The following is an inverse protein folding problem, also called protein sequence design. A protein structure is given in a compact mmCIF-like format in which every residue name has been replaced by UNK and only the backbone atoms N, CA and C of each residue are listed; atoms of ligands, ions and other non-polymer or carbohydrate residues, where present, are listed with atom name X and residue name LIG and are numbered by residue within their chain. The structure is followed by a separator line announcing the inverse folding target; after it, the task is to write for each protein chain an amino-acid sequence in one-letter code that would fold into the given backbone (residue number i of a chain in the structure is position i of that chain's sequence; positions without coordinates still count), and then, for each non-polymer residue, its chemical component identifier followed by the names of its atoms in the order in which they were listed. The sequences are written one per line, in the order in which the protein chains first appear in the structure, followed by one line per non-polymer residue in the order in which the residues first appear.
data_IF_043780285902
#
_entry.id   IF_043780285902
#
_cell.length_a   1.000
_cell.length_b   1.000
_cell.length_c   1.000
_cell.angle_alpha   90.00
_cell.angle_beta   90.00
_cell.angle_gamma   90.00
#
_symmetry.space_group_name_H-M   'P 1'
#
loop_
_entity.id
_entity.type
_entity.pdbx_description
1 polymer ?
#
# COMPACT_ATOMS: atom_id res chain seq x y z
N UNK A 1 -8.50 -24.57 21.88
CA UNK A 1 -7.75 -22.99 22.22
C UNK A 1 -5.91 -23.03 21.98
N UNK A 2 -5.64 -23.36 21.22
CA UNK A 2 -3.76 -23.47 20.71
C UNK A 2 -3.96 -23.46 19.43
N UNK A 3 -4.06 -21.74 19.16
CA UNK A 3 -3.46 -21.43 17.83
C UNK A 3 -2.94 -19.94 17.71
N UNK A 4 -2.07 -20.50 18.78
CA UNK A 4 -1.26 -18.78 18.74
C UNK A 4 -0.06 -19.38 19.44
N UNK A 5 0.88 -19.42 18.20
CA UNK A 5 1.82 -19.16 17.46
C UNK A 5 2.06 -19.66 15.95
N UNK A 6 1.99 -18.98 14.77
CA UNK A 6 2.22 -18.71 13.98
C UNK A 6 3.47 -17.59 14.31
N UNK A 7 4.49 -18.77 14.44
CA UNK A 7 5.67 -17.38 14.46
C UNK A 7 5.68 -16.82 12.84
N UNK A 8 5.93 -15.36 13.09
CA UNK A 8 6.44 -14.70 11.76
C UNK A 8 7.83 -15.11 11.35
N UNK A 9 7.89 -15.73 10.37
CA UNK A 9 9.13 -16.41 10.18
C UNK A 9 9.38 -14.93 8.93
N UNK A 10 9.54 -13.71 9.48
CA UNK A 10 10.13 -12.53 8.73
C UNK A 10 10.93 -13.44 7.92
N UNK A 11 10.37 -13.48 6.13
CA UNK A 11 11.43 -13.76 4.98
C UNK A 11 12.80 -12.73 5.23
N UNK A 12 13.76 -12.87 5.87
CA UNK A 12 14.99 -12.75 5.85
C UNK A 12 15.66 -12.98 4.36
N UNK A 13 15.66 -11.76 3.94
CA UNK A 13 16.72 -12.02 2.57
C UNK A 13 17.93 -13.21 2.92
N UNK A 14 18.05 -14.45 2.70
CA UNK A 14 19.30 -15.05 2.51
C UNK A 14 20.59 -14.39 1.74
N UNK A 15 21.64 -14.07 2.12
CA UNK A 15 22.59 -13.29 0.93
C UNK A 15 22.64 -14.65 -0.16
N UNK A 16 22.70 -14.13 -1.38
CA UNK A 16 23.35 -15.08 -2.49
C UNK A 16 24.58 -15.69 -2.00
N UNK A 17 24.82 -17.15 -1.94
CA UNK A 17 26.46 -17.45 -1.78
C UNK A 17 27.30 -16.67 -2.74
N UNK A 18 28.57 -16.10 -2.04
CA UNK A 18 29.23 -15.36 -2.59
C UNK A 18 29.50 -16.58 -4.14
N UNK A 19 29.98 -16.56 -5.31
CA UNK A 19 30.77 -17.05 -6.16
C UNK A 19 31.95 -16.73 -5.84
N UNK A 20 32.85 -17.15 -5.45
CA UNK A 20 34.12 -17.63 -5.13
C UNK A 20 34.65 -17.36 -6.69
N UNK A 21 35.11 -16.52 -7.94
CA UNK A 21 36.02 -16.34 -9.28
C UNK A 21 37.15 -15.66 -8.83
N UNK A 22 38.23 -15.95 -9.40
CA UNK A 22 39.23 -15.80 -9.10
C UNK A 22 39.91 -14.20 -9.63
N UNK A 23 40.74 -13.46 -8.58
CA UNK A 23 40.87 -13.06 -8.29
C UNK A 23 42.39 -12.35 -9.94
N UNK A 24 41.73 -11.50 -10.70
CA UNK A 24 42.79 -11.11 -11.40
C UNK A 24 42.42 -9.82 -12.02
N UNK A 25 43.78 -9.33 -11.76
CA UNK A 25 43.45 -7.53 -11.90
C UNK A 25 43.79 -7.12 -13.29
N UNK A 26 42.66 -6.32 -14.13
CA UNK A 26 42.64 -5.07 -14.97
C UNK A 26 41.81 -4.23 -15.24
N UNK A 27 42.46 -2.80 -15.32
CA UNK A 27 41.74 -1.87 -15.17
C UNK A 27 40.93 -1.72 -16.39
N UNK A 28 40.00 -2.00 -16.37
CA UNK A 28 39.36 -2.06 -17.36
C UNK A 28 38.40 -0.52 -17.45
N UNK A 29 38.55 0.09 -18.25
CA UNK A 29 37.73 1.69 -18.47
C UNK A 29 36.68 1.37 -18.27
N UNK A 30 35.65 2.58 -18.12
CA UNK A 30 34.56 3.05 -17.56
C UNK A 30 33.55 2.27 -18.95
N UNK A 31 32.43 1.67 -18.25
CA UNK A 31 31.27 1.21 -19.05
C UNK A 31 30.58 2.08 -19.35
N UNK A 32 30.40 3.07 -20.83
CA UNK A 32 29.39 4.22 -20.53
C UNK A 32 28.09 3.67 -21.18
N UNK A 33 27.76 2.07 -21.50
CA UNK A 33 26.94 1.83 -22.15
C UNK A 33 25.37 1.34 -21.59
N UNK A 34 25.19 1.63 -19.88
CA UNK A 34 24.40 1.88 -19.19
C UNK A 34 23.76 3.17 -19.36
N UNK A 35 23.93 4.21 -20.52
CA UNK A 35 22.63 5.38 -20.56
C UNK A 35 22.00 4.92 -21.77
N UNK A 36 21.38 3.93 -21.38
CA UNK A 36 20.07 3.88 -22.56
C UNK A 36 18.75 5.00 -21.90
N UNK A 37 18.55 5.81 -23.46
CA UNK A 37 17.12 6.22 -23.51
C UNK A 37 17.16 8.06 -23.21
N UNK A 38 16.66 8.56 -24.12
CA UNK A 38 16.41 10.26 -23.99
C UNK A 38 15.31 10.47 -23.09
N UNK A 39 15.49 10.60 -21.82
CA UNK A 39 15.21 11.08 -20.66
C UNK A 39 15.70 12.88 -20.59
N UNK A 40 14.70 13.73 -20.74
CA UNK A 40 15.20 14.86 -20.88
C UNK A 40 14.98 15.45 -19.10
N UNK A 41 16.23 15.42 -18.69
CA UNK A 41 16.55 15.83 -17.15
C UNK A 41 16.65 17.28 -17.49
N UNK A 42 16.00 18.01 -16.26
CA UNK A 42 15.56 19.34 -16.18
C UNK A 42 16.40 20.06 -14.66
N UNK A 43 17.66 19.89 -14.64
CA UNK A 43 18.35 20.24 -13.18
C UNK A 43 17.94 21.23 -13.19
N UNK A 44 17.43 21.87 -11.44
CA UNK A 44 16.83 23.02 -11.09
C UNK A 44 18.15 23.14 -9.88
N UNK A 45 19.67 22.49 -10.15
CA UNK A 45 20.52 22.54 -9.12
C UNK A 45 22.05 22.17 -9.84
N UNK A 46 22.71 22.94 -9.38
CA UNK A 46 24.10 21.83 -10.20
C UNK A 46 24.87 21.36 -8.87
N UNK A 47 26.05 20.56 -9.45
CA UNK A 47 26.68 19.34 -8.88
C UNK A 47 27.65 20.48 -7.67
N UNK A 48 28.09 21.71 -8.06
CA UNK A 48 29.19 23.03 -6.98
C UNK A 48 28.47 23.39 -6.38
N UNK A 49 26.77 23.32 -6.68
CA UNK A 49 25.71 23.97 -5.17
C UNK A 49 25.21 22.64 -4.36
N UNK A 50 25.14 21.70 -4.95
CA UNK A 50 24.86 20.44 -3.59
C UNK A 50 26.21 20.21 -3.26
N UNK A 51 27.28 20.15 -3.55
CA UNK A 51 28.94 20.34 -2.77
C UNK A 51 29.25 21.65 -2.19
N UNK A 52 28.54 22.67 -2.21
CA UNK A 52 28.71 23.95 -1.75
C UNK A 52 27.61 23.63 -0.16
N UNK A 53 26.67 23.51 -0.32
CA UNK A 53 25.32 23.06 0.82
C UNK A 53 26.14 22.07 1.89
N UNK A 54 26.77 21.22 1.45
CA UNK A 54 27.58 20.37 2.57
C UNK A 54 28.18 20.96 3.59
N UNK A 55 28.93 21.83 2.72
CA UNK A 55 30.31 22.72 4.00
C UNK A 55 29.27 23.44 4.61
N UNK A 56 28.19 23.94 4.25
CA UNK A 56 27.56 25.10 4.76
C UNK A 56 26.89 24.28 6.00
N UNK A 57 26.51 22.96 6.10
CA UNK A 57 25.08 22.31 6.75
C UNK A 57 25.78 22.12 8.53
N UNK A 58 27.02 21.88 8.72
CA UNK A 58 27.19 21.85 10.41
C UNK A 58 27.33 23.07 10.70
N UNK A 59 27.78 24.56 9.56
CA UNK A 59 27.88 25.94 10.12
C UNK A 59 27.36 27.13 10.50
N UNK A 60 25.77 26.65 9.68
CA UNK A 60 24.94 27.51 9.22
C UNK A 60 23.73 26.69 9.65
N UNK A 61 23.53 25.45 9.20
CA UNK A 61 22.06 25.06 9.00
C UNK A 61 21.83 24.63 9.73
N UNK A 62 22.48 23.77 11.08
CA UNK A 62 22.44 23.27 11.86
C UNK A 62 21.59 23.80 13.13
N UNK A 63 22.85 25.42 13.27
CA UNK A 63 22.56 26.58 14.51
C UNK A 63 21.05 26.81 14.26
N UNK A 64 20.57 26.79 13.11
CA UNK A 64 19.24 27.63 12.94
C UNK A 64 18.39 26.60 12.87
N UNK A 65 18.64 25.27 12.43
CA UNK A 65 17.29 24.62 12.94
C UNK A 65 16.97 24.95 14.67
N UNK A 66 18.03 25.13 15.50
CA UNK A 66 17.72 25.03 16.79
C UNK A 66 17.36 25.91 17.35
N UNK A 67 16.97 27.07 16.37
CA UNK A 67 16.61 28.12 17.63
C UNK A 67 15.25 28.36 17.49
N UNK A 68 14.59 28.76 18.35
CA UNK A 68 12.81 28.40 19.50
C UNK A 68 12.33 29.50 18.39
N UNK A 69 12.86 30.89 18.15
CA UNK A 69 12.26 31.70 17.39
C UNK A 69 13.06 31.97 16.36
N UNK A 70 12.59 31.80 14.91
CA UNK A 70 13.18 31.87 13.53
C UNK A 70 13.20 33.79 13.26
N UNK A 71 14.33 33.62 12.68
CA UNK A 71 14.18 35.06 12.41
C UNK A 71 14.54 34.98 10.90
N UNK A 72 13.65 36.25 10.10
CA UNK A 72 14.18 36.04 8.56
C UNK A 72 15.23 35.50 8.07
N UNK A 73 16.42 35.59 8.40
CA UNK A 73 17.59 35.19 8.08
C UNK A 73 17.89 33.75 8.27
N UNK A 74 17.11 33.30 9.09
CA UNK A 74 17.41 31.98 9.31
C UNK A 74 16.73 31.15 8.29
N UNK A 75 15.02 31.34 7.97
CA UNK A 75 13.88 31.12 7.00
C UNK A 75 14.82 30.99 5.73
N UNK A 76 15.43 32.16 5.38
CA UNK A 76 16.05 32.18 4.04
C UNK A 76 17.25 31.26 3.97
N UNK A 77 17.91 31.03 4.96
CA UNK A 77 19.36 29.93 5.17
C UNK A 77 18.39 28.83 5.16
N UNK A 78 17.51 28.13 6.06
CA UNK A 78 16.60 27.11 5.60
C UNK A 78 15.99 26.38 4.73
N UNK A 79 15.28 27.84 4.09
CA UNK A 79 14.51 27.74 2.51
C UNK A 79 15.59 27.50 1.28
N UNK A 80 16.96 28.27 1.58
CA UNK A 80 17.79 28.20 0.71
C UNK A 80 18.67 26.61 0.62
N UNK A 81 18.77 25.98 1.67
CA UNK A 81 19.41 24.56 1.79
C UNK A 81 18.04 23.63 1.51
N UNK A 82 17.50 23.64 2.11
CA UNK A 82 16.13 23.00 1.49
C UNK A 82 15.81 22.52 0.06
N UNK A 83 15.60 23.49 -0.63
CA UNK A 83 15.64 24.19 -1.76
C UNK A 83 16.41 23.66 -2.69
N UNK A 84 17.42 23.48 -2.08
CA UNK A 84 18.48 23.00 -2.77
C UNK A 84 18.46 21.56 -2.65
N UNK A 85 18.86 20.79 -1.30
CA UNK A 85 18.52 19.62 -1.25
C UNK A 85 17.42 19.25 -1.95
N UNK A 86 16.21 19.60 -2.22
CA UNK A 86 15.20 19.25 -2.93
C UNK A 86 15.14 18.71 -4.41
N UNK A 87 15.82 19.69 -5.05
CA UNK A 87 16.00 20.49 -6.46
C UNK A 87 17.32 19.15 -6.79
N UNK A 88 18.27 18.82 -5.75
CA UNK A 88 19.01 17.78 -6.27
C UNK A 88 18.45 16.46 -7.07
N UNK A 89 17.46 16.06 -6.28
CA UNK A 89 16.70 15.29 -7.14
C UNK A 89 16.42 15.18 -8.41
N UNK A 90 17.16 16.36 -8.78
CA UNK A 90 16.28 16.91 -10.77
C UNK A 90 18.07 16.64 -11.17
N UNK A 91 19.18 16.05 -10.35
CA UNK A 91 20.21 15.84 -11.17
C UNK A 91 20.50 14.30 -11.29
N UNK A 92 21.02 14.21 -12.04
CA UNK A 92 21.08 12.69 -13.19
C UNK A 92 21.94 11.75 -12.46
N UNK A 93 23.26 12.66 -12.15
CA UNK A 93 24.88 12.06 -11.29
C UNK A 93 23.78 11.84 -9.82
N UNK A 94 23.30 12.13 -9.17
CA UNK A 94 22.70 11.94 -7.73
C UNK A 94 21.66 11.06 -7.61
N UNK A 95 21.16 10.07 -9.26
CA UNK A 95 20.12 8.95 -8.86
C UNK A 95 20.36 8.17 -8.33
N UNK A 96 21.43 7.45 -8.35
CA UNK A 96 22.00 6.17 -7.36
C UNK A 96 21.31 7.06 -5.75
N UNK A 97 21.64 7.90 -5.28
CA UNK A 97 21.94 9.04 -4.06
C UNK A 97 20.52 9.73 -3.75
N UNK A 98 19.64 9.61 -4.63
CA UNK A 98 18.68 10.27 -4.32
C UNK A 98 17.52 9.46 -2.86
N UNK A 99 17.99 7.77 -2.45
CA UNK A 99 17.39 7.54 -0.85
C UNK A 99 18.15 8.51 0.16
N UNK A 100 19.46 8.29 -0.24
CA UNK A 100 19.99 8.73 0.91
C UNK A 100 20.54 10.66 0.76
N UNK A 101 19.41 11.57 -0.20
CA UNK A 101 19.61 12.57 -0.29
C UNK A 101 18.34 12.59 0.82
N UNK A 102 16.75 11.90 0.47
CA UNK A 102 15.55 12.28 0.93
C UNK A 102 16.16 11.65 2.65
N UNK A 103 16.75 11.04 2.85
CA UNK A 103 16.83 10.25 4.07
C UNK A 103 17.70 11.22 5.23
N UNK A 104 18.92 11.34 4.71
CA UNK A 104 20.10 12.10 5.43
C UNK A 104 19.99 13.80 5.20
N UNK A 105 19.81 14.34 4.18
CA UNK A 105 19.65 15.30 3.95
C UNK A 105 18.54 16.53 3.87
N UNK A 106 17.44 15.63 4.05
CA UNK A 106 15.94 16.35 4.17
C UNK A 106 15.46 15.70 5.85
N UNK A 107 14.71 14.62 5.21
CA UNK A 107 13.97 14.05 6.86
C UNK A 107 14.80 13.71 7.85
N UNK A 108 16.41 13.45 8.01
CA UNK A 108 17.17 13.17 9.33
C UNK A 108 16.91 15.13 9.82
N UNK A 109 17.45 16.00 8.87
CA UNK A 109 17.51 17.60 9.99
C UNK A 109 16.05 17.79 10.45
N UNK A 110 14.82 17.35 10.04
CA UNK A 110 13.04 17.57 10.26
C UNK A 110 13.30 17.04 11.44
N UNK A 111 13.64 15.62 11.48
CA UNK A 111 13.42 14.24 12.40
C UNK A 111 14.35 14.57 13.95
N UNK A 112 15.30 15.50 13.74
CA UNK A 112 16.96 15.33 14.52
C UNK A 112 15.85 15.87 16.32
N UNK A 113 15.97 15.29 17.21
CA UNK A 113 15.68 16.08 18.56
C UNK A 113 16.28 17.23 18.72
N UNK A 114 17.16 17.61 17.95
CA UNK A 114 17.65 18.90 18.45
C UNK A 114 17.17 20.13 17.77
N UNK A 115 16.13 19.55 16.36
CA UNK A 115 15.43 20.60 15.60
C UNK A 115 14.23 21.56 16.71
N UNK A 116 14.58 22.66 16.78
CA UNK A 116 13.26 23.57 17.27
C UNK A 116 11.53 23.29 16.71
N UNK A 117 10.49 22.91 17.28
CA UNK A 117 9.46 23.33 16.68
C UNK A 117 8.93 24.02 15.93
N UNK A 118 9.60 25.33 16.12
CA UNK A 118 9.56 26.23 15.10
C UNK A 118 10.11 25.74 13.88
N UNK A 119 11.05 25.71 13.83
CA UNK A 119 12.13 25.05 12.42
C UNK A 119 11.08 23.94 12.05
N UNK A 120 10.92 23.14 12.42
CA UNK A 120 10.43 22.09 11.93
C UNK A 120 9.45 22.33 11.43
N UNK A 121 8.44 23.18 12.15
CA UNK A 121 7.02 23.18 11.09
C UNK A 121 7.70 23.98 9.93
N UNK A 122 8.44 25.15 9.99
CA UNK A 122 8.72 25.64 8.71
C UNK A 122 9.04 24.62 7.88
N UNK A 123 10.22 23.99 8.10
CA UNK A 123 11.21 23.20 7.37
C UNK A 123 9.86 22.25 6.28
N UNK A 124 8.93 21.88 7.33
CA UNK A 124 8.35 20.24 6.74
C UNK A 124 7.05 21.13 5.93
N UNK A 125 6.51 22.31 6.18
CA UNK A 125 5.61 23.24 4.83
C UNK A 125 6.66 23.82 3.89
N UNK A 126 7.82 24.20 3.61
CA UNK A 126 8.81 24.49 2.96
C UNK A 126 9.21 23.46 1.94
N UNK A 127 9.79 22.20 2.68
CA UNK A 127 10.12 20.96 1.83
C UNK A 127 9.04 20.61 0.88
N UNK A 128 7.17 20.56 1.82
CA UNK A 128 6.28 19.70 1.14
C UNK A 128 6.22 20.65 -0.71
N UNK A 129 6.13 22.33 -0.22
CA UNK A 129 6.10 23.13 -1.60
C UNK A 129 6.80 22.55 -2.04
N UNK A 130 8.33 22.85 -2.02
CA UNK A 130 9.38 22.28 -2.92
C UNK A 130 9.55 21.23 -3.42
N UNK A 131 8.64 20.08 -3.20
CA UNK A 131 8.61 18.37 -3.83
C UNK A 131 7.77 18.59 -4.40
N UNK A 132 6.79 19.37 -3.89
CA UNK A 132 5.33 19.66 -4.98
C UNK A 132 5.61 20.06 -6.53
N UNK A 133 6.65 21.05 -6.63
CA UNK A 133 7.22 21.71 -7.65
C UNK A 133 7.85 20.69 -8.69
N UNK A 134 8.79 19.39 -8.38
CA UNK A 134 9.00 18.46 -8.62
C UNK A 134 8.24 17.47 -9.68
N UNK A 135 6.95 17.88 -9.17
CA UNK A 135 6.00 16.88 -9.67
C UNK A 135 5.95 17.56 -11.44
N UNK A 136 5.72 18.76 -11.88
CA UNK A 136 5.53 19.33 -13.14
C UNK A 136 7.06 18.94 -14.02
N UNK A 137 6.90 19.04 -15.51
CA UNK A 137 8.09 19.08 -16.23
C UNK A 137 9.58 18.13 -15.69
N UNK A 138 9.71 17.32 -15.19
CA UNK A 138 10.25 16.57 -14.74
C UNK A 138 10.56 14.76 -15.13
N UNK A 139 11.40 14.17 -14.92
CA UNK A 139 11.39 12.60 -15.17
C UNK A 139 10.16 12.09 -14.53
N UNK A 140 10.28 10.76 -14.42
CA UNK A 140 9.15 9.76 -14.01
C UNK A 140 9.74 9.28 -12.49
N UNK A 141 10.95 9.19 -12.33
CA UNK A 141 11.96 8.88 -11.24
C UNK A 141 11.78 9.79 -10.14
N UNK A 142 12.39 11.55 -10.52
CA UNK A 142 12.16 12.86 -10.26
C UNK A 142 10.95 12.51 -9.25
N UNK A 143 9.74 12.48 -9.91
CA UNK A 143 8.38 12.80 -9.52
C UNK A 143 8.24 11.76 -9.05
N UNK A 144 8.71 10.27 -8.93
CA UNK A 144 8.46 9.43 -8.25
C UNK A 144 8.99 9.68 -6.36
N UNK A 145 10.84 10.15 -6.42
CA UNK A 145 10.61 10.86 -5.49
C UNK A 145 10.70 11.80 -5.05
N UNK A 146 9.85 12.84 -5.54
CA UNK A 146 8.99 13.38 -4.58
C UNK A 146 8.20 13.09 -3.85
N UNK A 147 7.13 12.47 -5.00
CA UNK A 147 5.75 11.90 -3.97
C UNK A 147 6.23 11.21 -2.62
N UNK A 148 7.46 9.91 -3.04
CA UNK A 148 8.34 9.70 -1.79
C UNK A 148 8.32 10.38 -0.73
N UNK A 149 9.22 11.22 -0.85
CA UNK A 149 9.24 12.81 0.33
C UNK A 149 8.09 13.04 0.97
N UNK A 150 7.23 13.51 -0.06
CA UNK A 150 6.10 14.38 0.22
C UNK A 150 5.19 13.16 1.38
N UNK A 151 5.46 11.77 1.06
CA UNK A 151 4.83 10.56 1.74
C UNK A 151 5.61 10.14 3.00
N UNK A 152 6.60 10.65 3.08
CA UNK A 152 7.48 10.54 4.17
C UNK A 152 7.63 11.34 5.39
N UNK A 153 7.12 12.27 5.27
CA UNK A 153 7.52 14.17 6.18
C UNK A 153 6.25 13.30 7.16
N UNK A 154 7.07 13.73 8.49
CA UNK A 154 6.13 13.36 10.01
C UNK A 154 6.43 14.68 10.75
N UNK A 155 5.39 15.23 10.89
CA UNK A 155 4.97 16.07 11.93
C UNK A 155 6.01 15.80 13.39
N UNK A 156 5.68 14.21 14.04
CA UNK A 156 7.15 14.29 15.04
C UNK A 156 7.34 12.81 14.55
N UNK A 157 8.50 12.79 14.99
CA UNK A 157 9.13 11.37 14.28
C UNK A 157 8.99 10.57 15.80
N UNK A 158 9.59 9.07 15.03
CA UNK A 158 9.02 8.09 15.74
C UNK A 158 10.03 7.91 17.65
N UNK A 159 9.11 7.58 18.46
CA UNK A 159 9.85 7.75 19.61
C UNK A 159 10.16 6.01 20.36
N UNK A 160 10.70 5.26 20.32
CA UNK A 160 11.55 3.75 20.25
C UNK A 160 11.93 3.81 21.48
N UNK A 161 11.66 4.86 22.37
CA UNK A 161 12.37 4.77 23.86
C UNK A 161 11.33 4.20 24.67
N UNK A 162 9.82 4.66 24.21
CA UNK A 162 8.66 4.56 25.17
C UNK A 162 8.48 2.72 25.25
N UNK A 163 7.65 2.15 25.66
CA UNK A 163 7.14 0.99 25.53
C UNK A 163 5.79 1.20 26.39
N UNK A 164 4.49 0.68 25.24
CA UNK A 164 5.17 -0.01 23.41
C UNK A 164 5.75 1.23 22.98
N UNK A 165 6.57 1.19 21.66
CA UNK A 165 7.03 2.17 20.88
C UNK A 165 5.99 3.08 20.20
N UNK A 166 6.28 4.41 20.09
CA UNK A 166 5.15 5.14 19.50
C UNK A 166 5.64 5.35 18.28
N UNK A 167 4.74 4.97 17.12
CA UNK A 167 5.40 5.62 15.76
C UNK A 167 5.52 6.73 15.65
N UNK A 168 6.11 7.30 14.13
CA UNK A 168 6.28 8.61 13.51
C UNK A 168 4.58 9.14 13.33
N UNK A 169 4.32 10.22 13.53
CA UNK A 169 2.92 10.70 13.06
C UNK A 169 3.18 11.56 11.81
N UNK A 170 2.62 11.22 11.03
CA UNK A 170 2.53 11.93 9.65
C UNK A 170 2.21 13.27 9.81
N UNK A 171 2.81 13.73 8.68
CA UNK A 171 2.80 15.43 8.16
C UNK A 171 1.20 15.84 7.51
N UNK A 172 -0.07 15.79 8.68
CA UNK A 172 -1.41 16.00 7.33
C UNK A 172 -1.53 17.15 6.24
N UNK A 173 -0.70 17.98 6.33
CA UNK A 173 -1.01 19.10 5.30
C UNK A 173 -0.57 18.57 4.51
N UNK A 174 0.45 16.87 4.12
CA UNK A 174 0.50 16.17 2.87
C UNK A 174 -0.45 15.30 1.91
N UNK A 175 -1.65 15.36 2.82
CA UNK A 175 -3.03 14.50 2.26
C UNK A 175 -3.66 15.56 1.38
N UNK A 176 -3.86 16.84 0.87
CA UNK A 176 -4.55 17.65 -0.09
C UNK A 176 -3.20 17.56 -1.30
N UNK A 177 -2.20 17.34 -1.30
CA UNK A 177 -0.99 17.00 -2.15
C UNK A 177 -0.75 15.58 -2.70
N UNK A 178 -1.17 14.43 -2.06
CA UNK A 178 -0.93 13.32 -2.09
C UNK A 178 -2.32 12.89 -3.18
N UNK A 179 -3.62 13.02 -2.15
CA UNK A 179 -4.58 13.83 -3.07
C UNK A 179 -4.65 13.90 -4.43
N UNK A 180 -4.05 14.66 -4.36
CA UNK A 180 -3.91 15.38 -6.02
C UNK A 180 -2.99 14.67 -6.94
N UNK A 181 -1.95 13.58 -6.54
CA UNK A 181 -1.21 12.18 -7.31
C UNK A 181 -2.17 11.56 -7.34
N UNK A 182 -2.70 10.87 -6.76
CA UNK A 182 -3.88 9.98 -7.22
C UNK A 182 -4.58 10.44 -7.91
N UNK A 183 -5.43 11.33 -8.10
CA UNK A 183 -6.26 11.76 -8.75
C UNK A 183 -5.60 12.29 -10.52
N UNK A 184 -4.72 12.71 -10.37
CA UNK A 184 -3.63 12.58 -11.59
C UNK A 184 -3.05 12.02 -12.45
N UNK A 185 -3.59 11.40 -13.39
CA UNK A 185 -3.73 10.23 -14.18
C UNK A 185 -2.57 10.42 -15.65
N UNK A 186 -2.09 12.10 -15.55
CA UNK A 186 -0.57 12.31 -16.40
C UNK A 186 0.53 11.76 -15.54
N UNK A 187 0.38 11.65 -14.36
CA UNK A 187 1.61 11.21 -13.54
C UNK A 187 1.56 9.56 -13.58
N UNK A 188 2.80 9.23 -13.63
CA UNK A 188 3.15 7.59 -13.63
C UNK A 188 2.60 7.17 -12.55
N UNK A 189 2.07 5.46 -12.61
CA UNK A 189 1.05 4.82 -12.11
C UNK A 189 1.93 5.03 -10.96
N UNK A 190 3.34 4.40 -10.80
CA UNK A 190 4.20 4.34 -9.51
C UNK A 190 4.40 5.54 -8.30
N UNK A 191 4.31 7.10 -8.96
CA UNK A 191 3.66 8.14 -8.44
C UNK A 191 2.00 7.82 -7.43
N UNK A 192 1.07 7.49 -8.31
CA UNK A 192 -0.04 7.04 -7.63
C UNK A 192 0.15 5.87 -6.15
N UNK A 193 0.73 4.77 -6.74
CA UNK A 193 1.21 3.93 -5.55
C UNK A 193 1.22 4.06 -4.71
N UNK A 194 2.83 5.41 -4.20
CA UNK A 194 3.15 6.09 -3.82
C UNK A 194 2.12 7.21 -2.59
N UNK A 195 1.26 7.65 -3.73
CA UNK A 195 0.50 8.22 -2.90
C UNK A 195 -0.42 7.55 -1.77
N UNK A 196 -1.08 6.37 -2.46
CA UNK A 196 -1.59 5.54 -1.60
C UNK A 196 -1.14 4.85 -0.54
N UNK A 197 0.50 4.83 -0.38
CA UNK A 197 1.14 4.47 0.69
C UNK A 197 1.44 5.85 2.03
N UNK A 198 1.85 6.80 1.16
CA UNK A 198 1.69 8.02 2.00
C UNK A 198 0.01 8.33 2.75
N UNK A 199 -0.83 8.35 2.04
CA UNK A 199 -2.28 7.98 2.67
C UNK A 199 -2.45 6.65 3.73
N UNK A 200 -2.26 5.95 3.40
CA UNK A 200 -2.22 4.47 3.90
C UNK A 200 -1.78 5.23 5.82
N UNK A 201 -0.44 5.56 5.34
CA UNK A 201 0.63 5.92 6.92
C UNK A 201 -0.44 6.84 7.45
N UNK A 202 -0.85 7.94 6.86
CA UNK A 202 -1.57 9.19 7.57
C UNK A 202 -2.84 8.18 8.33
N UNK A 203 -3.44 8.18 7.86
CA UNK A 203 -4.83 7.04 7.88
C UNK A 203 -4.52 6.08 9.07
N UNK A 204 -3.38 5.50 9.07
CA UNK A 204 -2.69 4.42 10.42
C UNK A 204 -2.48 5.10 11.89
N UNK A 205 -1.39 6.16 11.41
CA UNK A 205 -0.72 6.80 12.26
C UNK A 205 -0.86 8.37 12.52
N UNK A 206 -1.51 9.36 11.42
CA UNK A 206 -1.53 10.48 11.75
C UNK A 206 -2.86 10.89 12.34
N UNK A 207 -3.78 9.93 13.15
CA UNK A 207 -5.39 10.60 13.43
C UNK A 207 -5.71 11.59 12.73
N UNK A 208 -6.25 11.13 11.17
CA UNK A 208 -7.28 12.32 10.41
C UNK A 208 -8.27 12.87 11.15
N UNK A 209 -8.67 13.97 11.08
CA UNK A 209 -10.23 14.41 10.92
C UNK A 209 -11.53 13.95 10.40
N UNK A 210 -12.33 13.48 11.17
CA UNK A 210 -13.35 12.32 10.18
C UNK A 210 -13.60 13.25 8.60
N UNK A 211 -14.05 14.61 8.56
CA UNK A 211 -13.40 14.77 7.50
C UNK A 211 -12.49 14.66 6.26
N UNK A 212 -11.58 14.46 6.83
CA UNK A 212 -10.29 14.31 5.99
C UNK A 212 -10.32 12.88 6.12
N UNK A 213 -10.82 11.84 6.53
CA UNK A 213 -11.12 10.31 6.39
C UNK A 213 -11.93 10.08 5.17
N UNK A 214 -12.78 11.13 5.38
CA UNK A 214 -14.14 11.04 4.32
C UNK A 214 -13.35 11.18 2.74
N UNK A 215 -12.72 12.61 2.88
CA UNK A 215 -12.10 12.72 1.38
C UNK A 215 -11.25 12.27 1.20
N UNK A 216 -10.31 11.19 2.04
CA UNK A 216 -9.52 10.25 1.70
C UNK A 216 -10.27 9.00 1.03
N UNK A 217 -11.45 8.65 1.78
CA UNK A 217 -12.02 7.40 1.16
C UNK A 217 -12.79 7.76 0.23
N UNK A 218 -13.23 8.74 -0.50
CA UNK A 218 -14.24 8.61 -1.53
C UNK A 218 -12.82 9.11 -2.84
N UNK A 219 -11.53 9.82 -2.23
CA UNK A 219 -10.83 9.76 -3.45
C UNK A 219 -10.07 8.16 -3.87
N UNK A 220 -9.90 7.86 -3.17
CA UNK A 220 -9.20 6.56 -3.13
C UNK A 220 -10.33 5.25 -3.85
N UNK A 221 -11.53 5.49 -3.91
CA UNK A 221 -13.03 4.82 -4.01
C UNK A 221 -13.47 5.43 -5.70
N UNK A 222 -12.98 6.73 -5.90
CA UNK A 222 -12.72 6.91 -7.50
C UNK A 222 -11.61 6.46 -7.93
N UNK A 223 -10.51 6.30 -7.42
CA UNK A 223 -9.29 5.99 -8.22
C UNK A 223 -9.30 4.41 -8.61
N UNK A 224 -10.19 3.69 -7.82
CA UNK A 224 -10.39 2.22 -8.07
C UNK A 224 -10.68 1.81 -9.87
N UNK A 225 -11.38 3.36 -9.92
CA UNK A 225 -12.42 2.86 -11.06
C UNK A 225 -11.24 3.86 -12.70
N UNK A 226 -10.19 3.92 -12.13
CA UNK A 226 -9.44 4.83 -13.45
C UNK A 226 -8.55 3.67 -14.12
N UNK A 227 -8.75 4.16 -15.23
CA UNK A 227 -7.94 3.00 -16.27
C UNK A 227 -6.86 3.23 -16.35
N UNK A 228 -5.62 1.77 -15.82
CA UNK A 228 -4.19 1.77 -15.88
C UNK A 228 -3.84 0.34 -17.57
N UNK A 229 -2.91 0.94 -18.39
CA UNK A 229 -2.68 0.41 -19.47
C UNK A 229 -2.31 -0.75 -18.75
N UNK A 230 -0.97 -0.85 -18.47
CA UNK A 230 -0.20 -2.20 -17.41
C UNK A 230 -0.80 -2.64 -16.67
N UNK A 231 -1.44 -4.08 -16.79
CA UNK A 231 -2.25 -4.87 -15.94
C UNK A 231 -1.80 -5.09 -14.28
N UNK A 232 -0.15 -5.79 -14.32
CA UNK A 232 0.05 -5.57 -13.16
C UNK A 232 0.63 -4.41 -12.50
N UNK A 233 0.77 -3.15 -13.17
CA UNK A 233 0.52 -1.56 -12.50
C UNK A 233 -0.63 -1.87 -12.01
N UNK A 234 -2.07 -2.01 -12.71
CA UNK A 234 -3.43 -1.46 -12.32
C UNK A 234 -3.34 -2.43 -10.87
N UNK A 235 -3.13 -4.03 -11.02
CA UNK A 235 -2.95 -4.70 -9.65
C UNK A 235 -2.19 -4.11 -8.54
N UNK A 236 -1.02 -3.41 -8.33
CA UNK A 236 -0.52 -2.86 -7.50
C UNK A 236 -1.13 -1.98 -7.00
N UNK A 237 -1.90 -1.14 -8.07
CA UNK A 237 -1.89 0.28 -7.46
C UNK A 237 -3.42 -0.26 -7.08
N UNK A 238 -4.16 -0.91 -7.59
CA UNK A 238 -5.66 -1.59 -6.87
C UNK A 238 -5.18 -2.22 -5.00
N UNK A 239 -4.45 -3.02 -5.06
CA UNK A 239 -3.78 -3.14 -3.58
C UNK A 239 -3.64 -2.15 -2.62
N UNK A 240 -2.65 -1.05 -2.93
CA UNK A 240 -2.25 -0.45 -2.38
C UNK A 240 -3.81 0.86 -2.04
N UNK A 241 -4.23 0.89 -2.86
CA UNK A 241 -5.97 1.69 -2.65
C UNK A 241 -6.64 1.06 -1.91
N UNK A 242 -6.99 -0.18 -2.05
CA UNK A 242 -7.59 -1.56 -0.99
C UNK A 242 -7.09 -1.47 0.06
N UNK A 243 -5.58 -1.36 0.23
CA UNK A 243 -5.15 -1.10 1.63
C UNK A 243 -5.33 -0.32 2.33
N UNK A 244 -5.13 1.22 1.66
CA UNK A 244 -5.75 2.12 2.48
C UNK A 244 -7.10 2.62 2.53
N UNK A 245 -7.88 2.44 2.12
CA UNK A 245 -9.58 1.72 1.88
C UNK A 245 -10.11 1.36 3.33
N UNK A 246 -9.35 0.14 3.84
CA UNK A 246 -9.57 -0.94 4.72
C UNK A 246 -8.86 0.33 6.56
N UNK A 247 -8.14 1.10 6.07
CA UNK A 247 -7.58 1.58 7.34
C UNK A 247 -7.96 3.13 7.03
N UNK A 248 -9.17 3.87 6.48
CA UNK A 248 -10.26 4.80 6.49
C UNK A 248 -10.89 4.81 7.81
N UNK A 249 -11.67 3.33 8.47
CA UNK A 249 -12.48 3.49 9.66
C UNK A 249 -13.80 4.03 9.79
N UNK A 250 -13.87 4.25 7.94
CA UNK A 250 -15.83 4.82 7.66
C UNK A 250 -16.02 3.65 6.73
N UNK A 251 -17.63 4.01 6.91
CA UNK A 251 -17.92 3.34 5.84
C UNK A 251 -18.66 4.04 4.72
N UNK A 252 -18.60 5.66 5.30
CA UNK A 252 -19.69 6.59 4.49
C UNK A 252 -18.69 7.76 4.56
N UNK A 253 -19.25 8.61 3.01
CA UNK A 253 -17.75 9.76 3.14
C UNK A 253 -18.98 10.91 3.86
N UNK A 254 -18.44 11.87 3.18
CA UNK A 254 -19.23 13.20 4.23
C UNK A 254 -20.34 14.00 3.98
N UNK A 255 -21.04 13.29 2.99
CA UNK A 255 -22.23 13.42 2.49
C UNK A 255 -23.42 12.15 2.98
N UNK A 256 -22.25 11.20 3.76
CA UNK A 256 -23.14 10.00 4.26
C UNK A 256 -23.91 9.23 2.61
N UNK A 257 -22.70 9.15 1.85
CA UNK A 257 -22.71 8.17 0.77
C UNK A 257 -22.06 6.80 0.96
N UNK A 258 -22.56 5.47 0.98
CA UNK A 258 -21.92 4.77 1.46
C UNK A 258 -20.39 4.00 0.22
N UNK A 259 -20.02 5.13 -0.28
CA UNK A 259 -19.08 4.83 -1.33
C UNK A 259 -17.88 3.47 -0.80
N UNK A 260 -17.01 4.27 0.20
CA UNK A 260 -16.48 3.32 1.00
C UNK A 260 -16.45 1.43 0.73
N UNK A 261 -17.30 1.49 1.52
CA UNK A 261 -18.06 0.07 1.53
C UNK A 261 -18.35 -0.82 0.14
N UNK A 262 -19.13 0.29 -0.23
CA UNK A 262 -19.28 0.17 -1.79
C UNK A 262 -18.60 -0.70 -2.90
N UNK A 263 -17.18 0.55 -2.95
CA UNK A 263 -16.18 0.27 -3.79
C UNK A 263 -15.20 -0.98 -3.24
N UNK A 264 -15.45 -1.65 -2.06
CA UNK A 264 -14.34 -3.22 -1.63
C UNK A 264 -15.65 -4.00 -1.77
N UNK A 265 -17.06 -3.85 -1.55
CA UNK A 265 -17.57 -5.08 -1.91
C UNK A 265 -17.56 -5.47 -3.50
N UNK A 266 -17.61 -4.31 -4.22
CA UNK A 266 -18.07 -4.60 -5.56
C UNK A 266 -16.82 -5.04 -6.16
N UNK A 267 -15.47 -4.99 -5.62
CA UNK A 267 -14.09 -5.35 -5.77
C UNK A 267 -14.34 -6.97 -5.09
N UNK A 268 -14.97 -7.35 -4.43
CA UNK A 268 -15.37 -8.73 -4.02
C UNK A 268 -15.77 -8.86 -5.12
N UNK A 269 -17.27 -8.77 -5.46
CA UNK A 269 -17.77 -9.51 -6.43
C UNK A 269 -16.99 -9.51 -7.92
N UNK A 270 -16.45 -8.32 -7.87
CA UNK A 270 -15.58 -8.30 -9.49
C UNK A 270 -15.21 -9.46 -10.38
N UNK A 271 -15.60 -10.11 -10.95
CA UNK A 271 -15.14 -11.36 -11.54
C UNK A 271 -14.09 -11.49 -12.13
N UNK A 272 -13.93 -9.97 -13.04
CA UNK A 272 -12.42 -9.69 -14.03
C UNK A 272 -11.50 -9.56 -13.04
N UNK A 273 -11.76 -9.41 -11.79
CA UNK A 273 -10.47 -9.01 -11.31
C UNK A 273 -9.73 -9.79 -10.65
N UNK A 274 -8.39 -9.62 -10.29
CA UNK A 274 -7.46 -10.80 -9.77
C UNK A 274 -7.87 -11.63 -8.65
N UNK A 275 -7.93 -12.72 -8.20
CA UNK A 275 -7.95 -13.67 -7.05
C UNK A 275 -7.22 -12.28 -5.83
N UNK A 276 -5.85 -12.40 -6.00
CA UNK A 276 -5.16 -11.05 -5.34
C UNK A 276 -6.02 -9.93 -4.69
N UNK A 277 -6.28 -9.63 -5.80
CA UNK A 277 -7.42 -7.60 -5.71
C UNK A 277 -8.67 -8.50 -4.97
N UNK A 278 -9.08 -8.93 -5.14
CA UNK A 278 -10.55 -9.87 -4.07
C UNK A 278 -10.51 -10.06 -2.90
N UNK A 279 -9.38 -10.86 -2.99
CA UNK A 279 -9.40 -11.25 -1.36
C UNK A 279 -8.51 -10.37 -0.32
N UNK A 280 -7.66 -9.15 -1.55
CA UNK A 280 -7.24 -7.99 -0.66
C UNK A 280 -8.56 -7.63 -0.49
N UNK A 281 -9.47 -6.99 -1.30
CA UNK A 281 -10.63 -6.16 -0.60
C UNK A 281 -11.62 -6.96 -0.08
N UNK A 282 -11.51 -8.16 0.42
CA UNK A 282 -12.61 -8.66 1.59
C UNK A 282 -12.12 -8.86 2.87
N UNK A 283 -10.16 -8.78 2.74
CA UNK A 283 -9.79 -7.94 3.95
C UNK A 283 -9.99 -6.64 4.38
N UNK A 284 -10.07 -5.77 3.66
CA UNK A 284 -10.17 -4.39 4.12
C UNK A 284 -11.53 -4.23 4.55
N UNK A 285 -12.43 -4.72 3.68
CA UNK A 285 -13.69 -4.68 4.63
C UNK A 285 -14.25 -5.14 5.80
N UNK A 286 -13.58 -6.32 5.80
CA UNK A 286 -13.45 -6.34 7.04
C UNK A 286 -12.89 -5.19 8.40
N UNK A 287 -12.14 -4.64 7.68
CA UNK A 287 -11.35 -3.61 8.67
C UNK A 287 -12.70 -2.05 9.09
N UNK A 288 -13.33 -2.27 8.58
CA UNK A 288 -14.57 -1.33 8.02
C UNK A 288 -15.31 -1.69 9.76
N UNK A 289 -15.55 -0.03 10.88
CA UNK A 289 -16.46 -0.58 11.76
C UNK A 289 -18.01 -0.68 10.54
N UNK A 290 -18.31 -1.55 11.10
CA UNK A 290 -19.81 -1.72 10.95
C UNK A 290 -20.49 -1.72 11.88
N UNK A 291 -21.94 -0.85 11.08
CA UNK A 291 -22.98 -0.36 12.05
C UNK A 291 -23.88 -1.01 11.49
N UNK A 292 -24.99 -1.02 12.99
CA UNK A 292 -26.26 -1.88 12.71
C UNK A 292 -27.37 -2.13 11.70
N UNK A 293 -26.95 -1.04 11.01
CA UNK A 293 -27.33 -0.73 9.21
C UNK A 293 -26.82 -1.52 8.85
N UNK A 294 -25.46 -2.18 8.47
CA UNK A 294 -24.43 -2.68 7.63
C UNK A 294 -25.30 -4.30 7.51
N UNK A 295 -25.00 -5.02 6.61
CA UNK A 295 -25.61 -5.92 5.99
C UNK A 295 -24.48 -6.87 5.77
N UNK A 296 -24.31 -7.27 7.21
CA UNK A 296 -22.87 -8.39 7.18
C UNK A 296 -23.33 -9.54 6.98
N UNK A 297 -24.59 -10.07 6.79
CA UNK A 297 -24.68 -11.32 6.04
C UNK A 297 -24.65 -11.36 4.73
N UNK A 298 -24.61 -9.93 3.82
CA UNK A 298 -24.47 -10.46 2.20
C UNK A 298 -22.77 -10.13 2.40
N UNK A 299 -22.29 -8.93 3.01
CA UNK A 299 -20.44 -9.26 3.27
C UNK A 299 -20.22 -10.65 3.40
N UNK A 300 -20.47 -11.24 4.20
CA UNK A 300 -19.83 -12.61 5.02
C UNK A 300 -20.26 -13.83 4.22
N UNK A 301 -21.58 -13.58 2.99
CA UNK A 301 -21.83 -14.40 1.73
C UNK A 301 -21.20 -14.46 0.69
N UNK A 302 -20.71 -13.28 -0.02
CA UNK A 302 -19.79 -12.74 -1.09
C UNK A 302 -18.45 -13.03 -0.91
N UNK A 303 -17.88 -12.76 0.51
CA UNK A 303 -16.59 -13.78 1.25
C UNK A 303 -16.41 -15.27 1.07
N UNK A 304 -17.38 -15.51 1.13
CA UNK A 304 -17.77 -17.38 1.31
C UNK A 304 -17.90 -17.46 -0.08
N UNK A 305 -18.49 -16.93 -0.82
CA UNK A 305 -18.65 -16.89 -2.43
C UNK A 305 -17.27 -16.77 -3.02
N UNK A 306 -16.61 -16.07 -2.77
CA UNK A 306 -15.44 -15.60 -3.46
C UNK A 306 -14.08 -17.05 -2.83
N UNK A 307 -14.28 -17.58 -1.48
CA UNK A 307 -13.43 -18.04 -1.03
C UNK A 307 -13.81 -20.06 -1.72
N UNK A 308 -14.89 -20.01 -2.38
CA UNK A 308 -15.69 -20.94 -3.32
C UNK A 308 -14.93 -21.24 -4.48
N UNK A 309 -15.21 -20.10 -4.85
CA UNK A 309 -14.55 -19.53 -6.39
C UNK A 309 -13.54 -19.54 -6.62
N UNK A 310 -12.40 -19.17 -5.22
CA UNK A 310 -11.07 -19.54 -5.17
C UNK A 310 -10.82 -21.17 -5.60
N UNK A 311 -11.57 -21.91 -4.63
CA UNK A 311 -11.01 -23.28 -4.22
C UNK A 311 -11.23 -24.23 -5.96
N UNK A 312 -12.62 -23.77 -6.38
CA UNK A 312 -12.64 -23.92 -7.55
C UNK A 312 -11.38 -23.81 -8.34
N UNK A 313 -11.31 -22.61 -8.43
CA UNK A 313 -10.54 -22.13 -9.51
C UNK A 313 -9.00 -22.54 -9.91
N UNK A 314 -8.22 -22.97 -7.82
CA UNK A 314 -7.41 -23.20 -8.04
C UNK A 314 -7.25 -24.82 -8.05
N UNK A 315 -8.39 -25.48 -8.34
CA UNK A 315 -8.14 -27.21 -8.53
C UNK A 315 -7.99 -27.41 -9.70
N UNK A 316 -8.55 -26.35 -10.98
CA UNK A 316 -8.59 -26.17 -11.96
C UNK A 316 -7.24 -25.56 -12.67
N UNK A 317 -6.74 -25.07 -11.76
CA UNK A 317 -5.43 -24.26 -12.07
C UNK A 317 -4.10 -25.74 -12.69
N UNK A 318 -3.47 -25.47 -13.13
CA UNK A 318 -2.01 -26.34 -13.81
C UNK A 318 -0.97 -26.40 -12.90
N UNK A 319 -0.82 -25.06 -12.41
CA UNK A 319 -0.19 -24.24 -11.71
C UNK A 319 -0.28 -23.97 -10.43
N UNK A 320 -0.39 -25.19 -9.54
CA UNK A 320 -1.35 -24.86 -8.54
C UNK A 320 -0.04 -24.21 -7.14
N UNK A 321 1.71 -24.40 -7.60
CA UNK A 321 2.59 -23.80 -6.87
C UNK A 321 2.57 -22.32 -7.09
N UNK A 322 1.73 -21.68 -7.67
CA UNK A 322 1.16 -20.29 -7.87
C UNK A 322 1.08 -19.59 -6.62
N UNK A 323 2.41 -18.51 -5.80
CA UNK A 323 2.28 -18.18 -5.20
C UNK A 323 0.95 -17.22 -4.61
N UNK A 324 0.76 -17.03 -5.17
CA UNK A 324 -0.61 -16.24 -5.05
C UNK A 324 -1.77 -17.21 -4.58
N UNK A 325 -2.14 -18.20 -4.89
CA UNK A 325 -2.77 -19.11 -3.98
C UNK A 325 -3.16 -18.62 -2.73
N UNK A 326 -1.85 -19.15 -2.31
CA UNK A 326 -1.11 -18.94 -0.75
C UNK A 326 -2.12 -17.79 -0.17
N UNK A 327 -1.20 -16.84 -0.79
CA UNK A 327 -1.40 -15.24 -0.27
C UNK A 327 -3.22 -15.19 -0.66
N UNK A 328 -4.07 -15.21 -1.37
CA UNK A 328 -5.50 -15.32 -1.34
C UNK A 328 -5.86 -15.98 -0.30
N UNK A 329 -5.54 -17.16 0.07
CA UNK A 329 -6.20 -17.98 1.00
C UNK A 329 -5.77 -17.19 2.31
N UNK A 330 -4.64 -16.85 2.40
CA UNK A 330 -4.11 -16.11 4.28
C UNK A 330 -4.83 -14.74 3.96
N UNK A 331 -5.53 -14.23 2.72
CA UNK A 331 -5.60 -12.83 2.96
C UNK A 331 -7.28 -13.05 3.91
N UNK A 332 -8.20 -14.05 2.79
CA UNK A 332 -9.39 -14.76 3.15
C UNK A 332 -9.57 -14.97 4.37
N UNK A 333 -8.41 -15.96 4.94
CA UNK A 333 -8.43 -15.81 6.31
C UNK A 333 -8.60 -14.73 7.13
N UNK A 334 -7.98 -13.83 6.80
CA UNK A 334 -7.66 -12.84 8.06
C UNK A 334 -8.56 -11.97 7.31
N UNK A 335 -10.07 -12.07 6.69
CA UNK A 335 -10.81 -10.87 6.41
C UNK A 335 -11.79 -11.99 7.47
N UNK A 336 -11.83 -13.15 8.26
CA UNK A 336 -12.28 -13.40 9.45
C UNK A 336 -11.96 -12.96 10.59
N UNK A 337 -9.99 -12.85 10.74
CA UNK A 337 -9.63 -12.92 11.77
C UNK A 337 -8.64 -11.86 11.67
N UNK A 338 -8.41 -11.11 12.57
CA UNK A 338 -7.24 -10.09 12.55
C UNK A 338 -5.75 -10.79 12.27
N UNK A 339 -4.81 -9.91 11.81
CA UNK A 339 -3.38 -10.82 11.89
C UNK A 339 -2.83 -10.39 13.25
N UNK A 340 -2.72 -9.42 14.22
CA UNK A 340 -2.44 -9.21 15.53
C UNK A 340 -3.67 -9.52 16.36
N UNK A 341 -2.99 -9.98 17.79
CA UNK A 341 -3.81 -9.69 18.85
C UNK A 341 -4.28 -8.16 19.13
N UNK A 342 -3.54 -7.52 19.00
CA UNK A 342 -3.83 -6.41 18.92
C UNK A 342 -4.82 -5.44 17.91
N UNK A 343 -4.91 -5.90 16.16
CA UNK A 343 -5.25 -5.13 15.79
C UNK A 343 -6.86 -6.05 16.23
N UNK A 344 -7.17 -7.12 16.28
CA UNK A 344 -8.38 -8.11 17.02
C UNK A 344 -8.97 -7.49 18.12
N UNK A 345 -8.28 -7.21 19.35
CA UNK A 345 -8.62 -6.48 20.53
C UNK A 345 -8.61 -5.33 20.68
N UNK A 346 -7.90 -4.57 20.27
CA UNK A 346 -8.40 -3.21 20.03
C UNK A 346 -9.17 -2.50 18.62
N UNK A 347 -8.43 -2.69 17.47
CA UNK A 347 -8.84 -2.46 15.94
C UNK A 347 -10.51 -3.17 16.26
N UNK A 348 -10.45 -4.13 16.89
CA UNK A 348 -12.04 -4.60 15.92
C UNK A 348 -12.23 -5.33 14.43
N UNK A 349 -10.68 -5.62 14.30
CA UNK A 349 -10.45 -6.31 13.05
C UNK A 349 -10.67 -7.32 12.65
N UNK A 350 -11.58 -7.77 11.38
CA UNK A 350 -11.75 -8.85 10.96
C UNK A 350 -13.25 -9.38 11.69
N UNK A 351 -14.54 -9.98 10.68
CA UNK A 351 -15.64 -10.21 10.85
C UNK A 351 -16.02 -10.94 11.66
N UNK A 352 -15.02 -12.13 12.79
CA UNK A 352 -14.89 -12.34 14.32
C UNK A 352 -14.58 -11.60 15.10
N UNK A 353 -14.43 -10.58 15.01
CA UNK A 353 -13.88 -9.56 15.76
C UNK A 353 -15.19 -8.34 16.46
N UNK A 354 -15.58 -8.29 15.03
CA UNK A 354 -16.91 -7.50 15.39
C UNK A 354 -17.75 -7.49 15.99
N UNK A 355 -18.54 -6.45 16.95
CA UNK A 355 -19.60 -6.71 18.18
C UNK A 355 -20.79 -6.82 17.47
N UNK A 356 -21.05 -7.06 16.61
CA UNK A 356 -22.59 -6.81 16.31
C UNK A 356 -23.47 -8.32 16.35
N UNK A 357 -24.35 -8.33 17.36
CA UNK A 357 -25.12 -9.47 17.31
C UNK A 357 -26.15 -10.41 16.07
N UNK A 358 -26.07 -9.10 15.43
CA UNK A 358 -26.76 -9.57 14.02
C UNK A 358 -26.04 -10.35 13.12
N UNK A 359 -26.15 -11.28 12.33
CA UNK A 359 -25.31 -12.00 11.49
C UNK A 359 -23.86 -12.79 12.12
N UNK A 360 -23.61 -12.58 13.22
CA UNK A 360 -22.72 -13.55 14.12
C UNK A 360 -22.51 -15.04 14.05
N UNK A 361 -23.68 -15.87 14.44
CA UNK A 361 -24.13 -17.10 13.95
C UNK A 361 -23.58 -17.91 12.22
N UNK A 362 -24.27 -16.74 11.88
CA UNK A 362 -23.76 -17.09 10.50
C UNK A 362 -22.41 -16.80 10.18
N UNK A 363 -21.62 -15.61 10.08
CA UNK A 363 -20.27 -16.05 10.66
C UNK A 363 -19.46 -16.33 11.19
N UNK A 364 -19.96 -17.33 12.18
CA UNK A 364 -18.99 -18.19 13.04
C UNK A 364 -19.47 -19.43 11.78
N UNK A 365 -20.76 -19.50 11.33
CA UNK A 365 -21.46 -21.23 10.63
C UNK A 365 -20.18 -21.13 9.21
N UNK A 366 -20.08 -20.26 8.55
CA UNK A 366 -19.42 -19.82 7.13
C UNK A 366 -17.80 -19.98 7.66
N UNK A 367 -17.37 -19.27 8.71
CA UNK A 367 -16.27 -19.42 9.27
C UNK A 367 -15.46 -21.04 9.53
N UNK A 368 -16.42 -21.88 9.95
CA UNK A 368 -16.01 -23.35 10.68
C UNK A 368 -16.21 -23.98 9.22
N UNK A 369 -17.23 -23.58 7.93
CA UNK A 369 -17.22 -24.82 7.27
C UNK A 369 -15.92 -23.87 5.78
N UNK A 370 -15.23 -22.89 6.39
CA UNK A 370 -14.43 -22.54 5.26
C UNK A 370 -13.00 -23.03 5.96
N UNK A 371 -12.81 -23.12 7.61
CA UNK A 371 -11.68 -23.18 7.84
C UNK A 371 -11.17 -24.64 7.72
N UNK A 372 -11.45 -26.19 6.99
CA UNK A 372 -10.62 -26.77 7.00
C UNK A 372 -9.82 -26.65 5.52
N UNK A 373 -10.66 -25.44 4.32
CA UNK A 373 -9.93 -25.09 2.87
C UNK A 373 -8.40 -24.01 3.77
N UNK A 374 -9.56 -23.35 4.63
CA UNK A 374 -7.82 -22.90 4.98
C UNK A 374 -7.00 -23.31 5.12
N UNK A 375 -7.12 -23.89 6.26
CA UNK A 375 -6.21 -24.45 7.06
C UNK A 375 -4.99 -25.61 5.87
N UNK A 376 -5.50 -26.28 5.00
CA UNK A 376 -4.65 -27.17 4.14
C UNK A 376 -3.80 -25.90 3.46
N UNK A 377 -4.58 -25.10 2.62
CA UNK A 377 -4.02 -23.81 1.81
C UNK A 377 -2.52 -22.89 2.27
N UNK A 378 -3.21 -22.48 3.77
CA UNK A 378 -1.88 -21.85 4.45
C UNK A 378 -0.96 -22.55 4.98
N UNK A 379 -1.38 -23.95 5.79
CA UNK A 379 -0.13 -24.60 6.35
C UNK A 379 0.58 -25.99 5.73
N UNK A 380 0.38 -25.81 4.82
CA UNK A 380 0.50 -27.21 3.27
C UNK A 380 1.37 -26.31 2.70
N UNK A 381 3.15 -26.73 3.02
CA UNK A 381 4.05 -26.51 1.95
C UNK A 381 4.22 -26.68 0.69
N UNK A 382 2.97 -27.63 0.20
CA UNK A 382 2.58 -28.17 -1.45
C UNK A 382 0.94 -28.55 -0.78
N UNK A 383 -0.40 -27.31 -0.74
CA UNK A 383 -1.51 -27.75 -0.91
C UNK A 383 -1.67 -28.50 -2.07
N UNK A 384 -2.72 -30.31 -1.60
CA UNK A 384 -3.18 -30.83 -2.21
C UNK A 384 -4.41 -30.56 -3.03
N UNK A 385 -5.14 -31.00 -3.76
CA UNK A 385 -6.32 -30.42 -4.25
C UNK A 385 -7.55 -30.46 -3.18
N UNK A 386 -8.07 -29.43 -3.20
CA UNK A 386 -9.00 -29.47 -1.80
C UNK A 386 -10.38 -30.53 -2.42
N UNK A 387 -10.32 -30.80 -1.61
CA UNK A 387 -11.69 -32.28 -1.74
C UNK A 387 -12.71 -31.22 -2.14
N UNK A 388 -14.05 -32.49 -3.15
CA UNK A 388 -15.42 -32.05 -3.48
C UNK A 388 -16.05 -31.82 -2.55
N UNK A 389 -16.23 -32.65 -1.51
CA UNK A 389 -17.04 -32.68 -0.33
C UNK A 389 -16.97 -31.58 0.11
N UNK A 390 -15.74 -30.71 0.51
CA UNK A 390 -15.47 -29.28 1.06
C UNK A 390 -16.26 -28.22 0.24
N UNK A 391 -15.86 -28.52 -1.02
CA UNK A 391 -16.80 -27.67 -2.27
C UNK A 391 -18.27 -27.69 -2.08
N UNK A 392 -18.87 -28.80 -2.25
CA UNK A 392 -19.94 -28.90 -1.76
C UNK A 392 -20.84 -28.37 -0.58
N UNK A 393 -20.14 -29.08 0.57
CA UNK A 393 -20.55 -28.65 2.03
C UNK A 393 -20.48 -26.95 1.58
N UNK A 394 -19.58 -26.23 1.34
CA UNK A 394 -19.54 -24.71 1.27
C UNK A 394 -20.77 -24.30 0.23
N UNK A 395 -20.88 -24.86 -0.67
CA UNK A 395 -22.12 -24.81 -1.61
C UNK A 395 -23.26 -24.63 -0.96
N UNK A 396 -23.66 -25.67 -0.32
CA UNK A 396 -24.99 -25.57 0.59
C UNK A 396 -25.26 -24.91 1.17
N UNK A 397 -23.76 -24.39 1.90
CA UNK A 397 -23.78 -23.41 3.00
C UNK A 397 -24.18 -22.26 1.97
N UNK A 398 -23.92 -21.46 1.21
CA UNK A 398 -24.47 -20.25 0.13
C UNK A 398 -25.53 -20.45 0.01
N UNK A 399 -26.14 -21.63 -0.70
CA UNK A 399 -27.51 -21.29 -1.25
C UNK A 399 -27.89 -21.72 0.03
N UNK A 400 -28.43 -22.11 1.54
CA UNK A 400 -28.91 -21.92 3.13
C UNK A 400 -28.61 -20.69 3.24
N UNK A 401 -27.86 -19.76 3.14
CA UNK A 401 -27.68 -18.60 3.73
C UNK A 401 -27.19 -17.55 2.69
N UNK A 402 -28.64 -17.50 1.80
CA UNK A 402 -28.42 -16.54 0.59
C UNK A 402 -29.02 -15.17 1.84
N UNK A 403 -28.45 -13.97 1.30
CA UNK A 403 -28.99 -12.89 1.89
C UNK A 403 -30.13 -11.99 1.39
N UNK A 404 -30.96 -11.92 2.55
CA UNK A 404 -32.25 -10.83 2.33
C UNK A 404 -32.09 -9.97 1.02
N UNK A 405 -30.97 -8.87 1.41
CA UNK A 405 -31.15 -7.72 0.02
C UNK A 405 -29.46 -7.88 -0.55
N UNK A 406 -29.39 -7.26 -1.21
CA UNK A 406 -28.23 -7.04 -1.73
C UNK A 406 -27.56 -5.58 -1.69
N UNK A 407 -28.08 -5.07 -0.71
CA UNK A 407 -27.14 -3.84 -0.45
C UNK A 407 -26.42 -3.82 0.85
N UNK A 408 -25.38 -3.05 0.79
CA UNK A 408 -24.67 -3.48 1.85
C UNK A 408 -25.13 -2.70 3.17
N UNK A 409 -25.60 -1.35 2.93
CA UNK A 409 -26.21 -0.60 3.84
C UNK A 409 -27.70 -0.23 2.75
N UNK A 410 -28.44 0.57 3.85
CA UNK A 410 -29.78 0.85 3.27
C UNK A 410 -29.11 1.83 2.32
N UNK A 411 -28.57 2.70 2.15
CA UNK A 411 -27.76 3.59 1.27
C UNK A 411 -26.95 3.43 -0.27
N UNK A 412 -26.52 2.06 -0.05
CA UNK A 412 -26.02 1.37 -1.18
C UNK A 412 -26.85 1.16 -2.55
N UNK A 413 -25.86 1.00 -3.19
CA UNK A 413 -26.40 0.58 -4.74
C UNK A 413 -26.31 -0.69 -4.21
N UNK A 414 -27.57 -1.82 -5.30
CA UNK A 414 -27.42 -3.08 -5.19
C UNK A 414 -26.04 -3.87 -5.84
N UNK A 415 -25.93 -4.38 -5.25
CA UNK A 415 -24.66 -5.61 -5.46
C UNK A 415 -24.59 -5.86 -6.74
N UNK A 416 -24.53 -5.67 -8.32
CA UNK A 416 -24.87 -6.07 -9.48
C UNK A 416 -24.18 -7.63 -9.51
N UNK A 417 -24.78 -8.75 -9.42
CA UNK A 417 -24.06 -9.63 -10.08
C UNK A 417 -23.39 -9.32 -11.72
N UNK A 418 -21.86 -9.13 -11.53
CA UNK A 418 -21.40 -8.59 -12.66
C UNK A 418 -20.97 -10.46 -13.95
N UNK A 419 -21.56 -10.79 -14.49
CA UNK A 419 -21.02 -11.89 -15.35
C UNK A 419 -19.76 -11.64 -15.55
N UNK A 420 -19.02 -12.82 -15.63
CA UNK A 420 -17.75 -12.49 -16.01
C UNK A 420 -17.40 -12.27 -17.16
N UNK A 421 -16.86 -11.00 -17.83
CA UNK A 421 -16.61 -10.49 -19.25
C UNK A 421 -15.55 -11.90 -19.90
N UNK A 422 -16.04 -12.34 -21.22
CA UNK A 422 -14.99 -13.56 -21.42
C UNK A 422 -13.91 -13.48 -22.13
N UNK A 423 -13.16 -12.07 -22.02
CA UNK A 423 -12.05 -11.38 -21.47
C UNK A 423 -10.90 -11.59 -20.57
N UNK A 424 -11.99 -11.23 -19.41
CA UNK A 424 -10.89 -11.37 -18.37
C UNK A 424 -10.54 -12.55 -17.64
N UNK A 425 -11.01 -14.12 -18.16
CA UNK A 425 -10.87 -15.24 -17.69
C UNK A 425 -9.17 -15.77 -17.96
N UNK A 426 -8.45 -14.81 -19.21
CA UNK A 426 -7.07 -15.49 -19.65
C UNK A 426 -5.75 -14.59 -18.66
N UNK A 427 -6.28 -13.82 -17.86
CA UNK A 427 -5.44 -12.81 -16.91
C UNK A 427 -5.23 -12.96 -15.86
N UNK A 428 -4.66 -14.63 -15.78
CA UNK A 428 -3.99 -15.41 -14.82
C UNK A 428 -2.71 -14.71 -15.34
N UNK A 429 -1.68 -13.85 -15.02
CA UNK A 429 -0.66 -13.38 -15.36
C UNK A 429 0.19 -14.50 -15.28
N UNK A 430 1.04 -15.04 -16.32
CA UNK A 430 1.88 -16.35 -16.56
C UNK A 430 2.76 -15.76 -15.84
N UNK A 431 4.12 -15.81 -15.04
CA UNK A 431 5.17 -15.76 -14.94
C UNK A 431 5.73 -15.46 -16.04
N UNK A 432 6.45 -14.27 -16.43
CA UNK A 432 7.38 -14.38 -17.28
C UNK A 432 8.36 -15.16 -17.56
N UNK A 433 7.87 -16.69 -18.42
CA UNK A 433 9.33 -17.31 -18.51
C UNK A 433 10.84 -16.74 -18.63
N UNK A 434 11.62 -17.43 -17.71
CA UNK A 434 13.01 -16.90 -17.76
C UNK A 434 12.87 -17.59 -19.47
N UNK A 435 13.71 -17.17 -20.35
CA UNK A 435 14.20 -17.33 -21.52
C UNK A 435 15.61 -17.44 -21.23
N UNK A 436 15.31 -18.91 -20.77
CA UNK A 436 17.06 -19.83 -20.75
C UNK A 436 16.95 -19.66 -22.36
N UNK A 437 17.91 -19.12 -23.01
CA UNK A 437 19.04 -18.90 -24.19
C UNK A 437 19.70 -20.42 -23.85
N UNK A 438 18.83 -21.67 -24.94
CA UNK A 438 19.62 -22.84 -25.31
C UNK A 438 20.89 -22.25 -26.04
N UNK A 439 21.89 -21.87 -26.25
CA UNK A 439 23.28 -21.85 -27.38
C UNK A 439 23.63 -23.51 -27.08
N UNK A 440 23.03 -23.63 -28.50
CA UNK A 440 23.97 -25.12 -28.51
C UNK A 440 24.41 -24.68 -29.68
N UNK A 441 25.69 -25.04 -30.42
CA UNK A 441 25.76 -25.10 -31.67
C UNK A 441 26.10 -24.16 -32.81
N UNK A 442 27.36 -23.62 -32.69
CA UNK A 442 28.32 -23.90 -33.33
C UNK A 442 29.48 -23.19 -32.87
#
# INVERSE_FOLDING_TARGET
MWLAAVTATLWLTSPLPAQEGPADTEASAEEPERRATNISWNPLTTQDEIRALRRTELTEFDPATKQTVLSAPNEQMLAKYLQNAVNSLTVEQEVDNFPTIIERRILAPIERGSTSDAARAFMLDFTMKAAEQLLQDQPPIVQYNAVSLISQLNARPADNSRRPPVPAAPYLPTIQPLLRVLSDQSLPVHCRIMACRGLSRILRNGEPSTPQRADIGAALAAAMRQPVRNPLAAQWLRLRIIEALGLTGRLYDINGAPVIVDALLNTVAAKDETWVVRSAAARALSQLPFEGTTNVELINHEIAKLARELAVAYNADRNKRASQWRWSFATLYLSYMAETEADQKVRKWGLRSQNQARGRAQVDAAYQALLPIFKQMIEGARPEPIPDARITALNAWLDQNKPADRKATPRSEELKELAASPEGAVMSVHPVAAETQEVSRL
#
